data_IF_401096252414
#
_entry.id   IF_401096252414
#
_cell.length_a   1.000
_cell.length_b   1.000
_cell.length_c   1.000
_cell.angle_alpha   90.00
_cell.angle_beta   90.00
_cell.angle_gamma   90.00
#
_symmetry.space_group_name_H-M   'P 1'
#
loop_
_entity.id
_entity.type
_entity.pdbx_description
1 polymer ?
#
# COMPACT_ATOMS: atom_id res chain seq x y z
N UNK A 1 -17.94 42.49 -35.53
CA UNK A 1 -19.06 40.75 -35.48
C UNK A 1 -17.71 39.67 -35.40
N UNK A 2 -17.04 39.79 -34.93
CA UNK A 2 -15.24 38.78 -34.34
C UNK A 2 -14.92 38.34 -33.60
N UNK A 3 -15.04 39.84 -32.08
CA UNK A 3 -14.31 39.45 -31.03
C UNK A 3 -15.37 38.92 -29.80
N UNK A 4 -16.47 38.95 -30.07
CA UNK A 4 -16.93 38.14 -28.57
C UNK A 4 -16.96 36.54 -29.08
N UNK A 5 -16.62 35.89 -29.87
CA UNK A 5 -16.57 34.38 -29.76
C UNK A 5 -14.75 33.55 -29.10
N UNK A 6 -14.22 34.62 -28.64
CA UNK A 6 -13.26 34.14 -28.21
C UNK A 6 -12.66 33.91 -26.74
N UNK A 7 -13.81 34.57 -26.13
CA UNK A 7 -13.65 34.82 -24.77
C UNK A 7 -14.48 33.89 -23.79
N UNK A 8 -15.31 32.67 -24.93
CA UNK A 8 -15.93 31.80 -24.18
C UNK A 8 -15.29 29.90 -24.18
N UNK A 9 -14.01 30.06 -24.46
CA UNK A 9 -13.79 29.21 -24.76
C UNK A 9 -12.14 28.39 -23.46
N UNK A 10 -12.26 29.79 -22.48
CA UNK A 10 -11.04 29.72 -21.10
C UNK A 10 -12.09 28.93 -19.84
N UNK A 11 -13.61 29.00 -20.05
CA UNK A 11 -14.56 28.61 -19.03
C UNK A 11 -14.48 26.87 -18.68
N UNK A 12 -13.55 25.94 -19.69
CA UNK A 12 -14.22 24.65 -19.27
C UNK A 12 -12.46 23.94 -19.15
N UNK A 13 -11.36 24.22 -18.37
CA UNK A 13 -10.29 23.61 -18.23
C UNK A 13 -10.00 23.52 -16.78
N UNK A 14 -11.15 23.71 -15.83
CA UNK A 14 -11.19 23.21 -14.90
C UNK A 14 -10.37 21.28 -14.79
N UNK A 15 -8.93 21.52 -14.99
CA UNK A 15 -8.71 20.45 -14.80
C UNK A 15 -9.32 19.86 -13.25
N UNK A 16 -10.08 18.67 -13.03
CA UNK A 16 -10.20 17.93 -11.62
C UNK A 16 -9.16 17.05 -11.40
N UNK A 17 -8.36 18.07 -11.08
CA UNK A 17 -7.29 17.20 -9.78
C UNK A 17 -7.97 16.42 -8.81
N UNK A 18 -8.54 15.42 -8.37
CA UNK A 18 -9.01 15.12 -7.49
C UNK A 18 -8.37 14.87 -6.09
N UNK A 19 -8.81 15.49 -5.05
CA UNK A 19 -7.93 15.44 -3.88
C UNK A 19 -7.95 13.93 -3.84
N UNK A 20 -7.09 13.56 -2.74
CA UNK A 20 -6.95 11.74 -2.19
C UNK A 20 -8.10 11.83 -1.79
N UNK A 21 -8.68 12.64 -0.68
CA UNK A 21 -10.24 12.52 0.29
C UNK A 21 -11.17 12.70 -0.90
N UNK A 22 -11.52 13.41 -1.65
CA UNK A 22 -12.17 13.25 -2.78
C UNK A 22 -12.56 12.09 -3.74
N UNK A 23 -10.80 11.40 -4.05
CA UNK A 23 -11.29 10.00 -4.42
C UNK A 23 -11.45 8.92 -3.64
N UNK A 24 -10.98 9.03 -2.13
CA UNK A 24 -11.63 7.62 -1.00
C UNK A 24 -13.41 8.04 -0.78
N UNK A 25 -14.05 9.37 -1.09
CA UNK A 25 -15.19 9.29 -0.98
C UNK A 25 -15.84 8.56 -1.82
N UNK A 26 -15.51 8.98 -3.63
CA UNK A 26 -16.42 9.00 -4.69
C UNK A 26 -16.08 7.43 -5.09
N UNK A 27 -14.55 6.90 -4.65
CA UNK A 27 -14.01 5.89 -5.90
C UNK A 27 -14.17 4.49 -4.56
N UNK A 28 -14.32 4.39 -3.24
CA UNK A 28 -14.03 3.66 -2.06
C UNK A 28 -15.16 3.45 -1.07
N UNK A 29 -15.40 4.60 -0.67
CA UNK A 29 -16.57 4.63 0.21
C UNK A 29 -17.87 4.56 0.08
N UNK A 30 -18.15 5.30 -1.40
CA UNK A 30 -19.77 4.81 -2.34
C UNK A 30 -19.62 3.89 -3.26
N UNK A 31 -18.29 3.13 -3.41
CA UNK A 31 -18.53 1.70 -4.20
C UNK A 31 -19.68 0.60 -3.82
N UNK A 32 -19.51 -0.06 -4.79
CA UNK A 32 -20.39 -0.97 -5.09
C UNK A 32 -19.79 -2.82 -4.84
N UNK A 33 -17.94 -2.30 -4.98
CA UNK A 33 -17.26 -3.48 -4.95
C UNK A 33 -17.70 -4.49 -3.34
N UNK A 34 -17.35 -5.79 -3.34
CA UNK A 34 -17.30 -6.29 -2.24
C UNK A 34 -17.10 -6.19 -1.75
N UNK A 35 -17.38 -5.68 -0.12
CA UNK A 35 -17.12 -5.17 1.10
C UNK A 35 -16.83 -6.42 2.52
N UNK A 36 -16.02 -6.54 2.98
CA UNK A 36 -15.48 -7.71 3.36
C UNK A 36 -15.51 -6.80 5.33
N UNK A 37 -16.20 -7.71 6.14
CA UNK A 37 -15.70 -6.88 7.45
C UNK A 37 -15.45 -7.70 8.23
N UNK A 38 -14.57 -9.05 8.01
CA UNK A 38 -13.74 -9.51 8.94
C UNK A 38 -12.58 -10.31 7.89
N UNK A 39 -11.03 -10.60 7.99
CA UNK A 39 -10.25 -11.06 7.28
C UNK A 39 -10.13 -12.23 7.00
N UNK A 40 -11.45 -13.15 7.44
CA UNK A 40 -11.54 -14.46 6.82
C UNK A 40 -12.47 -14.25 5.90
N UNK A 41 -13.64 -13.33 6.03
CA UNK A 41 -14.92 -13.00 4.62
C UNK A 41 -13.72 -12.41 3.73
N UNK A 42 -13.03 -11.76 3.68
CA UNK A 42 -11.91 -10.87 2.77
C UNK A 42 -11.16 -12.00 1.89
N UNK A 43 -10.42 -13.11 3.00
CA UNK A 43 -9.81 -14.21 1.49
C UNK A 43 -11.06 -14.61 1.12
N UNK A 44 -12.60 -15.18 1.52
CA UNK A 44 -13.10 -15.98 0.79
C UNK A 44 -13.97 -15.34 -0.43
N UNK A 45 -13.73 -13.48 -0.99
CA UNK A 45 -14.01 -12.98 -1.51
C UNK A 45 -13.11 -12.58 -2.41
N UNK A 46 -11.42 -12.78 -2.44
CA UNK A 46 -11.06 -12.36 -3.35
C UNK A 46 -10.01 -13.40 -3.13
N UNK A 47 -9.30 -14.10 -4.51
CA UNK A 47 -8.57 -15.28 -5.18
C UNK A 47 -6.85 -14.33 -4.23
N UNK A 48 -6.41 -15.50 -3.81
CA UNK A 48 -4.97 -15.05 -3.17
C UNK A 48 -4.19 -15.67 -4.15
N UNK A 49 -3.18 -14.69 -4.73
CA UNK A 49 -2.12 -14.87 -5.49
C UNK A 49 -0.76 -15.31 -5.05
N UNK A 50 -0.29 -16.41 -5.27
CA UNK A 50 1.02 -16.98 -4.59
C UNK A 50 2.12 -15.38 -4.35
N UNK A 51 2.59 -15.23 -3.25
CA UNK A 51 3.94 -14.40 -3.05
C UNK A 51 4.78 -14.80 -3.46
N UNK A 52 5.65 -13.76 -4.24
CA UNK A 52 7.19 -14.28 -4.90
C UNK A 52 7.99 -14.66 -3.35
N UNK A 53 9.02 -15.69 -3.72
CA UNK A 53 9.98 -15.66 -2.70
C UNK A 53 11.19 -15.02 -3.44
N UNK A 54 12.27 -14.24 -2.43
CA UNK A 54 13.17 -13.96 -3.36
C UNK A 54 13.31 -13.56 -4.42
N UNK A 55 12.20 -12.54 -5.19
CA UNK A 55 12.29 -12.04 -6.34
C UNK A 55 13.52 -10.98 -6.91
N UNK A 56 14.60 -10.95 -6.03
CA UNK A 56 15.53 -10.05 -6.35
C UNK A 56 15.27 -8.36 -6.08
N UNK A 57 15.57 -7.93 -7.06
CA UNK A 57 15.53 -6.10 -6.99
C UNK A 57 13.90 -5.43 -7.60
N UNK A 58 13.42 -5.99 -8.47
CA UNK A 58 12.01 -5.84 -9.41
C UNK A 58 11.13 -6.73 -8.80
N UNK A 59 10.77 -6.43 -7.28
CA UNK A 59 9.94 -7.02 -7.15
C UNK A 59 8.32 -7.29 -7.99
N UNK A 60 7.33 -7.91 -8.27
CA UNK A 60 5.87 -7.98 -9.46
C UNK A 60 5.45 -6.72 -8.84
N UNK A 61 4.49 -6.48 -9.82
CA UNK A 61 3.63 -5.60 -8.86
C UNK A 61 1.82 -5.45 -9.01
N UNK A 62 1.33 -5.28 -8.13
CA UNK A 62 -0.06 -5.38 -8.44
C UNK A 62 -0.78 -4.39 -8.05
N UNK A 63 -1.51 -3.72 -8.97
CA UNK A 63 -2.39 -2.55 -8.72
C UNK A 63 -3.66 -3.05 -7.17
N UNK A 64 -3.59 -1.54 -6.46
CA UNK A 64 -5.05 -1.79 -5.72
C UNK A 64 -5.54 -0.67 -6.21
N UNK A 65 -6.80 -0.71 -7.16
CA UNK A 65 -7.55 0.39 -7.56
C UNK A 65 -8.89 0.28 -7.06
N UNK A 66 -9.81 1.30 -7.46
CA UNK A 66 -11.31 1.17 -7.48
C UNK A 66 -12.26 -0.29 -8.02
N UNK A 67 -11.83 -1.16 -8.54
CA UNK A 67 -12.50 -2.31 -8.93
C UNK A 67 -11.90 -3.63 -8.15
N UNK A 68 -11.36 -3.53 -6.98
CA UNK A 68 -10.51 -4.67 -6.06
C UNK A 68 -11.83 -4.32 -4.58
N UNK A 69 -12.26 -5.69 -4.44
CA UNK A 69 -12.87 -5.35 -3.31
C UNK A 69 -11.95 -4.70 -1.82
N UNK A 70 -13.15 -4.54 -0.91
CA UNK A 70 -12.67 -3.58 0.32
C UNK A 70 -13.12 -4.49 1.22
N UNK A 71 -12.44 -4.12 2.42
CA UNK A 71 -11.87 -4.29 4.09
C UNK A 71 -12.30 -3.97 4.79
N UNK A 72 -13.00 -3.80 5.49
CA UNK A 72 -13.69 -2.17 6.69
C UNK A 72 -12.30 -2.64 7.98
N UNK A 73 -11.60 -1.58 7.62
CA UNK A 73 -10.53 -1.55 8.57
C UNK A 73 -10.50 -0.46 9.71
N UNK A 74 -11.34 -0.71 10.94
CA UNK A 74 -11.28 0.20 11.75
C UNK A 74 -12.82 1.34 11.50
N UNK A 75 -13.58 0.96 10.59
CA UNK A 75 -14.67 1.59 10.02
C UNK A 75 -14.25 2.04 9.46
N UNK A 76 -13.20 2.06 8.33
CA UNK A 76 -13.01 2.59 7.19
C UNK A 76 -12.79 1.63 6.14
N UNK A 77 -13.55 1.78 4.94
CA UNK A 77 -14.10 0.60 3.87
C UNK A 77 -12.20 0.89 3.30
N UNK A 78 -11.32 -0.35 2.80
CA UNK A 78 -9.83 0.10 2.45
C UNK A 78 -9.64 -1.67 1.00
N UNK A 79 -9.78 -1.23 -0.22
CA UNK A 79 -9.36 -1.87 -0.72
C UNK A 79 -8.05 -2.57 -1.00
N UNK A 80 -8.35 -4.00 -1.36
CA UNK A 80 -7.08 -4.77 -0.61
C UNK A 80 -7.38 -6.05 -2.21
N UNK A 81 -6.11 -6.56 -1.84
CA UNK A 81 -5.66 -7.66 -2.71
C UNK A 81 -4.90 -9.17 -1.45
N UNK A 82 -5.34 -10.12 -1.91
CA UNK A 82 -4.34 -11.24 -1.00
C UNK A 82 -3.77 -11.79 -1.65
N UNK A 83 -2.61 -12.53 -0.62
CA UNK A 83 -1.10 -13.32 -1.36
C UNK A 83 -1.42 -14.37 -0.29
N UNK A 84 -0.71 -15.47 -1.22
CA UNK A 84 -0.50 -16.75 -0.04
C UNK A 84 1.20 -17.01 -0.01
N UNK A 85 1.55 -17.29 1.04
CA UNK A 85 2.85 -18.14 1.02
C UNK A 85 3.11 -19.19 2.39
N UNK A 86 3.91 -20.23 1.76
CA UNK A 86 4.04 -20.99 3.09
C UNK A 86 5.57 -20.66 3.95
N UNK A 87 5.24 -20.75 5.37
CA UNK A 87 5.94 -20.31 6.66
C UNK A 87 6.16 -21.88 7.16
N UNK A 88 7.37 -21.78 7.85
CA UNK A 88 7.98 -22.93 8.66
C UNK A 88 7.77 -22.79 10.30
N UNK A 89 7.45 -23.40 10.81
CA UNK A 89 7.42 -23.55 12.49
C UNK A 89 8.42 -22.75 13.03
N UNK A 90 8.72 -22.01 13.78
CA UNK A 90 9.83 -21.46 14.62
C UNK A 90 10.97 -20.80 13.99
N UNK A 91 10.28 -20.94 12.83
CA UNK A 91 11.86 -20.12 11.24
C UNK A 91 11.26 -18.55 11.76
N UNK A 92 11.75 -17.99 11.42
CA UNK A 92 11.75 -16.91 11.52
C UNK A 92 11.65 -15.94 10.04
N UNK A 93 10.43 -15.59 9.65
CA UNK A 93 9.82 -14.75 8.44
C UNK A 93 10.52 -13.38 8.59
N UNK A 94 10.28 -13.35 6.88
CA UNK A 94 10.70 -11.79 6.79
C UNK A 94 9.42 -11.66 5.36
N UNK A 95 8.89 -10.95 5.30
CA UNK A 95 7.79 -10.48 4.68
C UNK A 95 8.15 -9.17 4.28
N UNK A 96 8.39 -8.17 3.10
CA UNK A 96 9.05 -7.16 2.52
C UNK A 96 7.48 -7.05 1.50
N UNK A 97 6.80 -5.48 1.80
CA UNK A 97 5.57 -4.88 0.76
C UNK A 97 6.44 -3.96 0.59
N UNK A 98 6.46 -3.42 -0.78
CA UNK A 98 6.71 -2.23 -1.48
C UNK A 98 5.12 -1.75 -1.74
N UNK A 99 5.30 -0.61 -1.35
CA UNK A 99 4.43 0.44 -2.36
C UNK A 99 5.43 1.71 -2.99
N UNK A 100 4.72 1.40 -4.42
CA UNK A 100 5.00 2.64 -5.15
C UNK A 100 4.39 4.15 -5.70
N UNK A 101 5.18 4.90 -5.32
CA UNK A 101 4.80 6.63 -5.53
C UNK A 101 3.62 6.28 -7.21
N UNK A 102 2.21 6.91 -6.74
CA UNK A 102 1.57 7.27 -7.50
C UNK A 102 1.76 7.99 -8.98
N UNK A 103 2.52 8.66 -8.92
CA UNK A 103 3.34 9.69 -10.06
C UNK A 103 4.19 10.16 -10.20
N UNK A 104 5.30 8.79 -10.38
CA UNK A 104 6.58 8.98 -10.36
C UNK A 104 7.33 9.70 -9.32
N UNK A 105 6.70 9.83 -7.90
CA UNK A 105 6.85 10.70 -7.20
C UNK A 105 7.90 12.21 -7.66
N UNK A 106 6.94 12.48 -8.46
CA UNK A 106 7.57 14.26 -9.00
C UNK A 106 6.91 15.20 -8.65
N UNK A 107 7.39 16.15 -8.29
CA UNK A 107 7.36 17.36 -7.61
C UNK A 107 6.84 17.46 -6.18
N UNK A 108 6.14 18.71 -5.65
CA UNK A 108 6.23 18.60 -4.47
C UNK A 108 5.09 17.76 -3.75
N UNK A 109 4.29 17.24 -4.36
CA UNK A 109 3.01 16.80 -3.53
C UNK A 109 3.24 15.17 -4.38
N UNK A 110 3.93 14.51 -3.62
CA UNK A 110 4.17 12.13 -3.39
C UNK A 110 2.75 12.12 -2.81
N UNK A 111 2.69 10.60 -3.76
CA UNK A 111 1.85 10.42 -2.68
C UNK A 111 1.49 8.69 -3.25
N UNK A 112 1.93 7.70 -2.26
CA UNK A 112 1.60 6.21 -2.32
C UNK A 112 0.66 5.79 -1.37
N UNK A 113 0.09 4.71 -2.07
CA UNK A 113 -1.04 4.11 -0.48
C UNK A 113 0.07 3.74 0.38
N UNK A 114 -0.49 3.75 1.77
CA UNK A 114 -0.19 3.25 2.84
C UNK A 114 -0.38 1.98 2.93
N UNK A 115 0.24 0.76 2.82
CA UNK A 115 0.06 -0.43 3.15
C UNK A 115 -0.56 -0.88 4.63
N UNK A 116 -1.92 -1.27 5.15
CA UNK A 116 -2.43 -2.17 6.06
C UNK A 116 -2.12 -3.22 5.75
N UNK A 117 -1.17 -4.01 6.80
CA UNK A 117 -1.02 -5.83 6.47
C UNK A 117 -1.74 -6.18 7.61
N UNK A 118 -2.50 -7.63 7.14
CA UNK A 118 -3.29 -8.47 8.30
C UNK A 118 -2.44 -10.20 7.33
N UNK A 119 -1.79 -10.76 8.56
CA UNK A 119 -1.57 -12.10 8.16
C UNK A 119 -2.01 -12.88 8.81
N UNK A 120 -2.67 -14.13 8.48
CA UNK A 120 -3.50 -15.25 8.85
C UNK A 120 -3.16 -16.19 8.23
N UNK A 121 -3.23 -17.59 9.20
CA UNK A 121 -3.12 -18.78 9.20
C UNK A 121 -4.10 -19.22 8.25
N UNK A 122 -3.97 -20.80 7.86
CA UNK A 122 -5.11 -21.49 6.71
C UNK A 122 -6.46 -21.54 7.67
N UNK A 123 -6.55 -21.12 8.85
CA UNK A 123 -7.93 -20.99 9.51
C UNK A 123 -8.51 -20.19 9.66
N UNK A 124 -7.65 -18.86 10.01
CA UNK A 124 -8.67 -17.43 9.41
C UNK A 124 -7.74 -16.65 10.79
N UNK A 125 -7.38 -17.81 11.37
CA UNK A 125 -6.56 -17.00 12.64
C UNK A 125 -5.36 -15.92 12.58
N UNK A 126 -5.71 -14.77 12.37
CA UNK A 126 -4.92 -13.35 12.54
C UNK A 126 -3.74 -13.37 13.37
N UNK A 127 -2.43 -13.82 12.94
CA UNK A 127 -1.13 -13.58 13.46
C UNK A 127 -0.40 -12.65 14.00
N UNK A 128 -0.84 -11.35 13.07
CA UNK A 128 -0.29 -10.19 13.21
C UNK A 128 -0.74 -8.88 12.47
N UNK A 129 -1.26 -7.78 12.37
CA UNK A 129 -2.15 -7.10 11.93
C UNK A 129 -1.03 -5.55 12.35
N UNK A 130 -1.42 -4.52 11.08
CA UNK A 130 -1.06 -3.09 10.99
C UNK A 130 -0.19 -3.33 10.16
N UNK A 131 0.94 -1.60 10.48
CA UNK A 131 2.32 -0.96 9.84
C UNK A 131 3.55 -2.06 10.17
N UNK A 132 4.17 -2.63 9.02
CA UNK A 132 5.45 -2.72 9.63
C UNK A 132 6.29 -1.49 9.17
N UNK A 133 7.67 -1.88 9.63
CA UNK A 133 8.72 -0.77 9.85
C UNK A 133 8.42 -0.39 8.47
N UNK A 134 8.41 1.27 8.25
CA UNK A 134 8.35 1.89 7.23
C UNK A 134 9.53 2.59 6.82
N UNK A 135 10.11 2.20 5.80
CA UNK A 135 11.43 2.00 5.24
C UNK A 135 11.22 3.14 3.87
N UNK A 136 11.96 4.06 3.34
CA UNK A 136 11.53 4.95 1.81
C UNK A 136 12.81 5.29 1.31
N UNK A 137 13.22 4.65 -0.03
CA UNK A 137 13.57 5.28 -0.74
C UNK A 137 13.27 6.18 -1.41
N UNK A 138 13.51 7.24 -2.39
CA UNK A 138 12.81 8.00 -3.22
C UNK A 138 11.79 7.35 -4.49
N UNK A 139 10.73 7.16 -4.45
CA UNK A 139 9.62 6.60 -5.01
C UNK A 139 9.04 5.17 -4.40
N UNK A 140 9.85 4.73 -3.71
CA UNK A 140 9.16 3.62 -2.98
C UNK A 140 9.02 3.40 -1.42
N UNK A 141 7.98 3.16 -0.82
CA UNK A 141 8.02 2.66 0.41
C UNK A 141 7.78 1.44 0.60
N UNK A 142 8.84 1.11 1.75
CA UNK A 142 8.48 -0.41 2.30
C UNK A 142 8.55 -0.73 3.71
N UNK A 143 7.88 -1.56 3.62
CA UNK A 143 6.79 -2.17 5.05
C UNK A 143 7.42 -3.30 5.37
N UNK A 144 7.96 -3.65 6.14
CA UNK A 144 8.44 -5.00 6.75
C UNK A 144 8.05 -5.84 7.47
N UNK A 145 7.36 -7.12 7.74
CA UNK A 145 6.89 -7.78 8.79
C UNK A 145 7.73 -8.78 8.95
N UNK A 146 8.42 -8.84 10.06
CA UNK A 146 8.99 -10.09 10.91
C UNK A 146 8.49 -11.02 11.86
N UNK A 147 8.46 -12.45 11.82
CA UNK A 147 8.41 -12.82 13.31
C UNK A 147 8.52 -14.59 13.00
N UNK A 148 8.10 -14.93 13.44
CA UNK A 148 8.02 -16.41 13.62
C UNK A 148 6.45 -17.05 13.92
N UNK A 149 5.83 -18.26 13.30
CA UNK A 149 4.59 -18.66 13.41
C UNK A 149 5.03 -20.10 13.82
N UNK A 150 3.70 -20.39 14.77
CA UNK A 150 3.47 -21.85 15.80
C UNK A 150 3.33 -22.88 14.65
N UNK A 151 3.14 -22.83 13.51
CA UNK A 151 2.88 -24.22 12.84
C UNK A 151 3.02 -23.78 11.36
N UNK A 152 3.70 -24.77 10.78
CA UNK A 152 4.30 -25.05 9.36
C UNK A 152 2.86 -24.96 8.66
N UNK A 153 2.77 -24.11 7.23
CA UNK A 153 1.64 -24.05 6.59
C UNK A 153 1.63 -23.02 5.80
N UNK A 154 0.72 -23.09 4.57
CA UNK A 154 0.14 -21.75 3.95
C UNK A 154 -0.53 -20.47 5.51
N UNK A 155 -0.01 -19.36 4.51
CA UNK A 155 -0.36 -18.36 5.59
C UNK A 155 -0.75 -17.65 4.28
N UNK A 156 -1.80 -16.37 4.45
CA UNK A 156 -2.54 -15.36 3.96
C UNK A 156 -2.07 -13.96 4.08
N UNK A 157 -1.67 -13.06 3.14
CA UNK A 157 -1.11 -11.80 3.59
C UNK A 157 -2.09 -11.08 3.12
N UNK A 158 -3.03 -10.00 3.41
CA UNK A 158 -3.87 -9.49 3.19
C UNK A 158 -2.76 -7.59 2.93
N UNK A 159 -3.17 -7.23 1.73
CA UNK A 159 -2.33 -5.90 1.60
C UNK A 159 -3.69 -4.78 0.82
N UNK A 160 -3.78 -4.22 1.92
CA UNK A 160 -5.11 -2.76 2.09
C UNK A 160 -4.57 -1.84 2.10
N UNK A 161 -5.08 -0.82 0.69
CA UNK A 161 -4.49 0.74 1.02
C UNK A 161 -5.63 1.32 2.67
N UNK A 162 -4.67 1.30 3.68
CA UNK A 162 -5.13 1.92 4.42
C UNK A 162 -5.80 4.10 4.30
N UNK A 163 -7.26 3.77 4.12
CA UNK A 163 -7.45 5.22 3.80
C UNK A 163 -8.17 6.20 4.94
N UNK A 164 -7.78 5.49 6.45
CA UNK A 164 -8.43 5.96 7.76
C UNK A 164 -7.86 7.61 7.42
N UNK A 165 -6.99 7.82 7.06
CA UNK A 165 -6.55 9.54 6.43
C UNK A 165 -5.70 9.70 5.18
N UNK A 166 -6.44 9.84 4.55
CA UNK A 166 -6.20 9.66 3.09
C UNK A 166 -5.74 11.25 3.01
N UNK A 167 -4.41 11.47 2.15
CA UNK A 167 -3.86 12.68 1.93
C UNK A 167 -3.17 13.19 3.09
N UNK A 168 -3.44 12.29 4.54
CA UNK A 168 -1.94 12.92 5.11
C UNK A 168 -0.66 12.06 4.94
N UNK A 169 0.19 12.58 5.78
CA UNK A 169 1.74 12.42 5.57
C UNK A 169 2.26 10.67 6.04
N UNK A 170 2.20 9.80 5.12
CA UNK A 170 3.08 8.50 5.66
C UNK A 170 4.40 8.90 6.47
N UNK A 171 4.54 8.37 7.56
CA UNK A 171 5.38 8.51 8.26
C UNK A 171 6.17 7.89 7.69
N UNK A 172 7.57 8.03 7.64
CA UNK A 172 8.55 6.92 7.06
C UNK A 172 9.72 7.00 7.93
N UNK A 173 10.45 6.15 8.45
CA UNK A 173 12.17 6.14 9.48
C UNK A 173 13.04 6.09 8.34
N UNK A 174 14.07 6.78 8.08
CA UNK A 174 15.62 6.61 7.74
C UNK A 174 15.20 7.20 5.82
N UNK A 175 15.47 8.05 5.53
CA UNK A 175 15.83 7.93 3.83
C UNK A 175 17.31 8.40 3.83
N UNK A 176 18.24 7.33 3.69
CA UNK A 176 19.23 7.27 2.72
C UNK A 176 19.32 7.93 1.92
N UNK A 177 20.15 9.54 1.88
CA UNK A 177 20.36 10.27 0.31
C UNK A 177 21.77 9.74 -0.01
N UNK A 178 21.26 9.01 -1.50
CA UNK A 178 22.58 8.92 -2.17
C UNK A 178 23.69 9.86 -2.40
N UNK A 179 24.32 10.29 -1.64
CA UNK A 179 25.51 11.82 -2.18
C UNK A 179 25.47 12.91 -0.52
N UNK A 180 24.56 12.88 0.08
CA UNK A 180 25.25 13.24 1.32
C UNK A 180 25.42 12.74 2.83
N UNK A 181 26.82 13.33 2.86
CA UNK A 181 27.63 13.02 4.05
C UNK A 181 26.73 12.10 4.94
N UNK A 182 27.93 11.37 5.50
CA UNK A 182 27.45 10.66 6.41
C UNK A 182 27.22 11.06 7.73
N UNK A 183 26.35 12.25 8.23
CA UNK A 183 25.87 12.86 9.31
C UNK A 183 24.52 12.95 9.30
N UNK A 184 23.70 11.80 10.57
CA UNK A 184 22.36 12.08 10.37
C UNK A 184 21.95 13.80 10.99
N UNK A 185 21.87 14.44 10.00
CA UNK A 185 20.68 15.96 10.13
C UNK A 185 19.29 15.76 10.18
N UNK A 186 18.90 15.18 11.21
CA UNK A 186 17.21 15.18 11.05
C UNK A 186 16.30 14.22 10.00
N UNK A 187 15.60 12.83 10.51
CA UNK A 187 14.75 12.05 10.17
C UNK A 187 14.38 13.19 8.80
N UNK A 188 15.12 13.43 7.38
CA UNK A 188 14.23 14.06 6.93
C UNK A 188 12.99 13.65 5.79
N UNK A 189 11.59 14.08 6.42
CA UNK A 189 10.60 13.66 6.11
C UNK A 189 10.37 13.50 5.00
N UNK A 190 10.96 13.19 3.98
CA UNK A 190 10.31 13.12 2.49
C UNK A 190 8.86 12.24 2.68
N UNK A 191 7.91 13.22 2.84
CA UNK A 191 6.20 13.14 3.26
C UNK A 191 5.89 12.25 1.60
N UNK A 192 5.40 11.37 1.86
CA UNK A 192 4.88 10.59 0.91
C UNK A 192 3.15 10.50 1.44
N UNK A 193 2.34 11.46 1.16
CA UNK A 193 1.32 11.51 1.47
C UNK A 193 0.02 10.23 0.47
N UNK A 194 -0.46 9.54 2.21
CA UNK A 194 -1.53 8.54 1.65
C UNK A 194 -2.64 8.56 0.51
N UNK A 195 -2.80 7.51 -0.07
CA UNK A 195 -3.38 8.18 -1.13
C UNK A 195 -4.16 6.18 -1.94
N UNK A 196 -5.71 6.63 -2.10
CA UNK A 196 -6.46 5.48 -1.66
C UNK A 196 -6.07 4.36 -2.34
N UNK A 197 -5.26 4.20 -3.53
CA UNK A 197 -4.87 3.91 -4.65
C UNK A 197 -3.86 3.18 -4.90
N UNK A 198 -2.74 2.52 -5.38
CA UNK A 198 -1.56 2.25 -5.90
C UNK A 198 -0.89 1.01 -6.03
N UNK A 199 0.21 0.82 -6.27
CA UNK A 199 0.67 -0.42 -6.98
C UNK A 199 1.76 -1.12 -5.59
N UNK A 200 1.19 -2.44 -5.17
CA UNK A 200 2.03 -3.28 -4.07
C UNK A 200 2.74 -3.95 -4.54
N UNK A 201 3.72 -4.90 -3.94
CA UNK A 201 4.56 -6.09 -4.25
C UNK A 201 5.02 -6.71 -2.74
N UNK A 202 4.49 -7.19 -2.64
CA UNK A 202 4.64 -8.28 -1.41
C UNK A 202 5.79 -9.49 -1.72
N UNK A 203 6.64 -9.65 -0.67
CA UNK A 203 7.96 -10.82 -1.45
C UNK A 203 8.04 -11.36 0.21
N UNK A 204 8.58 -12.81 -0.18
CA UNK A 204 8.91 -13.66 1.51
C UNK A 204 10.87 -13.33 0.74
N UNK A 205 11.36 -12.37 1.31
CA UNK A 205 12.88 -12.56 1.63
C UNK A 205 13.80 -14.05 2.85
N UNK A 206 13.93 -14.84 2.32
CA UNK A 206 14.80 -16.15 2.66
C UNK A 206 15.82 -15.73 3.59
N UNK A 207 16.89 -14.72 2.87
CA UNK A 207 17.98 -14.26 3.77
C UNK A 207 17.92 -13.75 4.62
N UNK A 208 18.39 -13.95 5.79
CA UNK A 208 18.48 -13.06 7.04
C UNK A 208 19.44 -11.91 6.52
N UNK A 209 18.71 -10.24 6.46
CA UNK A 209 19.28 -9.47 6.09
C UNK A 209 19.71 -9.20 7.10
N UNK A 210 21.62 -9.03 6.81
CA UNK A 210 22.62 -8.38 7.49
C UNK A 210 22.25 -7.19 8.35
#
# INVERSE_FOLDING_TARGET
>A
MRILFVSLFCFFITACSSSPATLFIDQVKNSQTPLALTPVEALHISQAVPMPVDPGWRPPQWKITAAEPRILINGTPSNYRVFSTTLVKDKVFHINVNSWCVNACLGFSKYALNPYLILMDAQGNVQGEGFGKATGIVGVINQALTGTVKNSGTYYLIVAADNRAPGETIVIDNVLLIGAAASPIAPLRIGMNSYPFGSVGPFLNTEESP
#
